data_IF_356722811634
#
_entry.id   IF_356722811634
#
_cell.length_a   1.000
_cell.length_b   1.000
_cell.length_c   1.000
_cell.angle_alpha   90.00
_cell.angle_beta   90.00
_cell.angle_gamma   90.00
#
_symmetry.space_group_name_H-M   'P 1'
#
loop_
_entity.id
_entity.type
_entity.pdbx_description
1 polymer ?
#
# COMPACT_ATOMS: atom_id res chain seq x y z
N UNK A 1 -13.15 -12.44 4.95
CA UNK A 1 -12.17 -11.17 4.51
C UNK A 1 -11.08 -11.05 3.38
N UNK A 2 -10.74 -10.69 2.71
CA UNK A 2 -10.11 -11.05 1.47
C UNK A 2 -8.45 -10.02 1.25
N UNK A 3 -7.72 -10.73 1.54
CA UNK A 3 -6.01 -9.87 1.62
C UNK A 3 -5.60 -10.05 0.30
N UNK A 4 -5.42 -8.32 0.01
CA UNK A 4 -4.60 -7.77 -0.96
C UNK A 4 -3.18 -7.67 -0.74
N UNK A 5 -2.17 -7.42 -2.09
CA UNK A 5 -0.75 -6.71 -2.00
C UNK A 5 -1.20 -5.82 -2.78
N UNK A 6 -0.75 -4.23 -2.80
CA UNK A 6 -0.65 -3.30 -3.54
C UNK A 6 0.55 -3.48 -4.26
N UNK A 7 0.62 -3.22 -5.62
CA UNK A 7 2.04 -2.64 -6.46
C UNK A 7 1.82 -1.47 -6.21
N UNK A 8 2.89 -0.30 -5.86
CA UNK A 8 3.00 1.07 -6.34
C UNK A 8 3.82 1.84 -7.60
N UNK A 9 3.10 2.26 -8.29
CA UNK A 9 3.82 2.97 -9.54
C UNK A 9 4.89 4.28 -8.65
N UNK A 10 5.59 4.74 -9.23
CA UNK A 10 6.57 5.87 -8.74
C UNK A 10 5.96 6.96 -8.02
N UNK A 11 4.34 7.64 -8.21
CA UNK A 11 4.04 8.89 -7.99
C UNK A 11 2.70 8.82 -7.52
N UNK A 12 1.93 7.47 -7.35
CA UNK A 12 0.38 7.29 -7.25
C UNK A 12 0.26 7.20 -5.76
N UNK A 13 -0.91 7.87 -5.49
CA UNK A 13 -1.13 8.35 -3.43
C UNK A 13 -2.05 7.06 -3.52
N UNK A 14 -1.67 6.27 -1.73
CA UNK A 14 -2.14 5.00 -1.91
C UNK A 14 -3.48 5.03 -0.96
N UNK A 15 -3.62 6.30 -0.09
CA UNK A 15 -4.70 6.92 0.90
C UNK A 15 -6.04 6.44 0.36
N UNK A 16 -6.20 6.72 -0.85
CA UNK A 16 -7.87 6.33 -0.85
C UNK A 16 -8.09 5.04 -1.23
N UNK A 17 -7.27 4.20 -1.52
CA UNK A 17 -7.79 2.68 -1.29
C UNK A 17 -7.70 1.94 0.07
N UNK A 18 -6.14 2.81 0.47
CA UNK A 18 -6.47 2.33 2.09
C UNK A 18 -7.59 2.67 2.83
N UNK A 19 -8.15 4.17 2.70
CA UNK A 19 -9.41 4.51 3.41
C UNK A 19 -11.04 4.15 2.87
N UNK A 20 -10.81 3.46 1.57
CA UNK A 20 -11.95 2.22 1.48
C UNK A 20 -11.46 0.94 1.72
N UNK A 21 -10.40 0.78 2.20
CA UNK A 21 -10.78 -0.55 3.18
C UNK A 21 -10.86 -0.45 3.89
N UNK A 22 -11.08 0.59 4.81
CA UNK A 22 -10.92 0.66 6.43
C UNK A 22 -12.50 1.71 6.31
N UNK A 23 -12.99 2.10 5.60
CA UNK A 23 -14.11 2.41 5.80
C UNK A 23 -15.29 0.99 5.40
N UNK A 24 -14.82 -0.20 4.67
CA UNK A 24 -15.34 -1.30 4.32
C UNK A 24 -16.17 -1.24 3.43
N UNK A 25 -15.96 0.02 2.68
CA UNK A 25 -16.39 0.14 1.11
C UNK A 25 -16.03 -0.98 0.31
N UNK A 26 -14.79 -1.38 0.35
CA UNK A 26 -13.91 -2.76 -0.23
C UNK A 26 -13.86 -3.43 1.20
N UNK A 27 -14.58 -4.83 1.59
CA UNK A 27 -14.37 -5.93 2.02
C UNK A 27 -12.93 -6.70 1.81
N UNK A 28 -11.94 -5.88 2.25
CA UNK A 28 -10.57 -6.46 2.00
C UNK A 28 -9.60 -5.99 2.57
N UNK A 29 -8.55 -6.42 3.32
CA UNK A 29 -7.71 -6.05 3.79
C UNK A 29 -6.51 -5.83 3.55
N UNK A 30 -5.42 -4.49 2.73
CA UNK A 30 -4.16 -4.57 2.26
C UNK A 30 -3.41 -4.87 3.60
N UNK A 31 -2.54 -6.15 2.86
CA UNK A 31 -1.72 -7.12 4.10
C UNK A 31 -0.21 -6.41 3.53
N UNK A 32 0.26 -5.58 2.74
CA UNK A 32 1.21 -5.22 2.32
C UNK A 32 1.67 -4.40 1.05
N UNK A 33 2.61 -3.27 0.63
CA UNK A 33 2.76 -2.43 -0.33
C UNK A 33 3.96 -2.89 -0.57
N UNK A 34 4.06 -3.05 -2.11
CA UNK A 34 5.59 -3.14 -2.82
C UNK A 34 5.83 -2.06 -3.95
N UNK A 35 6.46 -1.56 -4.08
CA UNK A 35 7.34 -0.48 -5.04
C UNK A 35 8.50 -1.16 -5.36
N UNK A 36 8.87 -0.89 -7.24
CA UNK A 36 9.87 -0.87 -7.46
C UNK A 36 10.88 0.58 -7.65
N UNK A 37 10.65 1.50 -6.74
CA UNK A 37 11.05 2.85 -6.35
C UNK A 37 11.65 2.54 -4.82
N UNK A 38 12.47 3.08 -3.99
CA UNK A 38 11.58 2.61 -2.31
C UNK A 38 11.60 4.37 -2.43
N UNK A 39 11.92 5.26 -3.20
CA UNK A 39 11.70 6.91 -2.97
C UNK A 39 9.99 7.28 -3.06
N UNK A 40 9.76 6.06 -3.21
CA UNK A 40 7.83 6.49 -3.84
C UNK A 40 6.89 7.09 -2.69
N UNK A 41 6.37 8.29 -2.95
CA UNK A 41 5.44 8.94 -2.23
C UNK A 41 4.23 7.93 -1.46
N UNK A 42 4.27 7.02 -2.15
CA UNK A 42 2.93 6.00 -1.66
C UNK A 42 3.12 4.76 -0.58
N UNK A 43 5.01 4.84 -0.60
CA UNK A 43 5.08 3.90 0.15
C UNK A 43 4.77 4.66 1.77
N UNK A 44 5.54 5.68 1.62
CA UNK A 44 5.55 6.50 3.35
C UNK A 44 3.98 6.57 3.84
N UNK A 45 3.59 6.80 2.79
CA UNK A 45 1.63 6.95 3.51
C UNK A 45 1.15 5.15 3.74
N UNK A 46 1.82 4.39 3.08
CA UNK A 46 1.37 2.68 3.50
C UNK A 46 1.93 2.57 4.98
N UNK A 47 3.60 3.07 5.17
CA UNK A 47 4.14 2.54 6.53
C UNK A 47 3.26 3.21 7.68
N UNK A 48 2.47 3.68 7.84
CA UNK A 48 1.82 4.32 9.00
C UNK A 48 0.27 3.80 8.87
N UNK A 49 -0.15 2.90 7.88
CA UNK A 49 -1.89 2.28 7.53
C UNK A 49 -1.80 0.72 7.49
N UNK A 50 -0.77 0.17 7.12
CA UNK A 50 -0.23 -1.58 7.11
C UNK A 50 0.28 -2.20 8.01
N UNK A 51 0.22 -2.98 7.79
CA UNK A 51 0.93 -3.84 9.30
C UNK A 51 2.17 -4.29 8.94
N UNK A 52 2.36 -4.42 7.92
CA UNK A 52 3.97 -5.08 6.93
C UNK A 52 3.90 -3.80 5.52
N UNK A 53 5.07 -3.54 5.77
CA UNK A 53 5.57 -2.51 4.55
C UNK A 53 6.72 -3.62 4.67
N UNK A 54 6.77 -4.00 3.43
CA UNK A 54 8.38 -4.64 2.62
C UNK A 54 8.70 -4.00 1.73
N UNK A 55 9.61 -2.76 1.47
CA UNK A 55 10.15 -2.00 0.34
C UNK A 55 11.23 -3.44 -0.27
N UNK A 56 11.01 -3.78 -1.61
CA UNK A 56 11.62 -3.95 -2.25
C UNK A 56 12.57 -3.27 -3.50
N UNK A 57 13.18 -2.50 -3.52
CA UNK A 57 14.29 -2.18 -4.26
C UNK A 57 15.33 -2.47 -4.87
N UNK A 58 15.28 -3.16 -6.05
CA UNK A 58 16.45 -3.44 -6.67
C UNK A 58 16.48 -2.26 -7.29
N UNK A 59 18.25 -1.92 -7.20
CA UNK A 59 18.80 -1.28 -7.87
C UNK A 59 19.57 -1.89 -9.23
#
# INVERSE_FOLDING_TARGET
MKKIVVLLPKREPICKRIDACKSSFINAEIVGVFSNNADAFGLQQAKSAVKNDRTFSSY
#
